data_IF_903475630675
#
_entry.id   IF_903475630675
#
_cell.length_a   1.000
_cell.length_b   1.000
_cell.length_c   1.000
_cell.angle_alpha   90.00
_cell.angle_beta   90.00
_cell.angle_gamma   90.00
#
_symmetry.space_group_name_H-M   'P 1'
#
loop_
_entity.id
_entity.type
_entity.pdbx_description
1 polymer ?
#
# COMPACT_ATOMS: atom_id res chain seq x y z
N UNK A 1 -15.89 13.70 -4.08
CA UNK A 1 -15.97 14.85 -3.32
C UNK A 1 -14.26 15.03 -4.22
N UNK A 2 -14.28 16.26 -4.59
CA UNK A 2 -13.22 17.04 -4.86
C UNK A 2 -11.96 16.96 -4.02
N UNK A 3 -11.02 16.52 -4.14
CA UNK A 3 -9.73 16.47 -2.85
C UNK A 3 -8.93 17.59 -3.40
N UNK A 4 -9.23 18.85 -2.70
CA UNK A 4 -8.77 19.86 -2.57
C UNK A 4 -7.15 19.84 -1.83
N UNK A 5 -6.10 19.57 -1.96
CA UNK A 5 -4.82 19.61 -1.46
C UNK A 5 -3.80 20.54 -2.02
N UNK A 6 -3.70 21.26 -0.46
CA UNK A 6 -2.95 22.48 -0.73
C UNK A 6 -1.26 22.14 -0.79
N UNK A 7 -0.53 20.87 -1.41
CA UNK A 7 0.45 20.43 -1.39
C UNK A 7 0.29 19.73 -2.62
N UNK A 8 1.10 20.66 -3.50
CA UNK A 8 1.05 19.88 -5.38
C UNK A 8 2.71 19.07 -4.75
N UNK A 9 2.97 17.91 -5.06
CA UNK A 9 4.29 17.22 -5.62
C UNK A 9 4.59 17.15 -6.69
N UNK A 10 5.08 18.23 -7.33
CA UNK A 10 5.78 17.19 -8.95
C UNK A 10 6.93 16.33 -8.91
N UNK A 11 6.73 15.28 -9.41
CA UNK A 11 7.35 14.23 -9.36
C UNK A 11 7.91 13.67 -11.41
N UNK A 12 9.21 14.30 -11.63
CA UNK A 12 9.16 13.89 -12.73
C UNK A 12 10.25 12.10 -12.80
N UNK A 13 9.58 11.71 -13.72
CA UNK A 13 10.29 9.70 -13.68
C UNK A 13 10.40 9.57 -15.27
N UNK A 14 11.83 9.47 -15.29
CA UNK A 14 12.49 8.88 -17.15
C UNK A 14 12.30 8.28 -16.91
N UNK A 15 11.51 7.86 -18.68
CA UNK A 15 11.63 6.56 -19.14
C UNK A 15 10.63 5.27 -18.45
N UNK A 16 10.06 5.85 -17.08
CA UNK A 16 8.88 4.75 -16.38
C UNK A 16 8.35 4.57 -16.95
N UNK A 17 7.41 3.30 -16.82
CA UNK A 17 6.04 3.07 -16.88
C UNK A 17 5.12 3.72 -16.11
N UNK A 18 4.60 4.37 -17.02
CA UNK A 18 2.95 5.79 -16.11
C UNK A 18 2.26 4.74 -15.18
N UNK A 19 1.78 3.47 -15.62
CA UNK A 19 0.92 2.63 -15.14
C UNK A 19 1.18 2.51 -13.72
N UNK A 20 2.92 1.91 -13.57
CA UNK A 20 3.43 1.35 -12.53
C UNK A 20 3.29 2.48 -11.24
N UNK A 21 4.16 3.59 -11.78
CA UNK A 21 4.09 5.07 -10.83
C UNK A 21 2.57 5.30 -10.37
N UNK A 22 1.67 5.24 -11.31
CA UNK A 22 0.36 5.50 -10.51
C UNK A 22 -0.40 4.61 -9.91
N UNK A 23 0.01 3.44 -10.21
CA UNK A 23 -0.19 2.35 -9.04
C UNK A 23 0.70 2.53 -7.69
N UNK A 24 1.85 2.62 -7.55
CA UNK A 24 2.92 3.04 -6.29
C UNK A 24 2.34 4.53 -5.56
N UNK A 25 2.06 5.54 -6.11
CA UNK A 25 1.60 6.71 -5.92
C UNK A 25 0.02 6.66 -5.16
N UNK A 26 -0.78 5.71 -6.27
CA UNK A 26 -1.87 5.22 -5.42
C UNK A 26 -2.17 4.63 -3.98
N UNK A 27 -1.30 3.65 -4.16
CA UNK A 27 -0.82 2.90 -3.08
C UNK A 27 -0.29 3.66 -1.60
N UNK A 28 0.36 4.25 -2.00
CA UNK A 28 0.80 5.23 -0.87
C UNK A 28 0.16 6.38 -0.29
N UNK A 29 -0.24 6.54 -1.11
CA UNK A 29 -1.64 7.54 -0.76
C UNK A 29 -2.73 6.62 0.07
N UNK A 30 -2.79 5.35 -0.12
CA UNK A 30 -4.01 4.55 0.28
C UNK A 30 -5.42 4.73 -0.36
N UNK A 31 -5.19 5.37 -1.86
CA UNK A 31 -6.37 5.90 -2.59
C UNK A 31 -6.15 4.68 -3.87
N UNK A 32 -7.23 4.43 -4.33
CA UNK A 32 -7.72 3.01 -5.78
C UNK A 32 -7.46 4.25 -6.70
N UNK A 33 -7.73 3.92 -7.69
CA UNK A 33 -7.88 4.37 -9.42
C UNK A 33 -8.26 3.25 -10.22
N UNK A 34 -8.80 4.61 -10.90
CA UNK A 34 -9.61 3.30 -12.50
C UNK A 34 -9.77 4.23 -13.96
N UNK A 35 -10.11 3.83 -14.71
CA UNK A 35 -9.64 4.68 -16.17
C UNK A 35 -11.00 3.59 -16.74
N UNK A 36 -12.03 5.41 -16.72
CA UNK A 36 -13.41 4.68 -17.13
C UNK A 36 -13.20 5.25 -18.16
N UNK A 37 -14.36 4.50 -19.79
CA UNK A 37 -15.23 4.90 -20.27
C UNK A 37 -15.85 5.88 -20.39
N UNK A 38 -16.07 7.45 -20.84
CA UNK A 38 -17.67 8.28 -20.73
C UNK A 38 -18.02 7.59 -21.89
N UNK A 39 -18.98 7.31 -21.96
CA UNK A 39 -20.01 6.49 -23.77
C UNK A 39 -20.03 7.70 -24.30
N UNK A 40 -20.66 8.50 -23.88
CA UNK A 40 -21.21 9.74 -24.54
C UNK A 40 -20.27 10.59 -24.98
N UNK A 41 -18.95 11.02 -24.47
CA UNK A 41 -17.69 11.69 -25.34
C UNK A 41 -17.04 10.90 -25.97
N UNK A 42 -16.98 9.20 -25.94
CA UNK A 42 -15.99 8.58 -26.36
C UNK A 42 -14.55 8.93 -25.46
N UNK A 43 -14.26 9.18 -24.62
CA UNK A 43 -12.79 9.91 -23.80
C UNK A 43 -12.82 8.60 -22.64
N UNK A 44 -11.44 8.39 -22.44
CA UNK A 44 -11.58 7.95 -21.00
C UNK A 44 -11.30 8.90 -20.06
N UNK A 45 -11.39 9.09 -18.84
CA UNK A 45 -11.34 9.71 -17.73
C UNK A 45 -10.52 8.89 -16.69
N UNK A 46 -9.63 9.32 -15.91
CA UNK A 46 -9.20 8.96 -14.79
C UNK A 46 -9.29 9.72 -14.11
N UNK A 47 -9.89 8.53 -12.69
CA UNK A 47 -10.90 8.79 -11.70
C UNK A 47 -9.46 8.31 -9.91
N UNK A 48 -9.36 8.77 -9.00
CA UNK A 48 -8.92 8.73 -8.00
C UNK A 48 -10.33 8.37 -7.13
N UNK A 49 -9.99 7.54 -5.85
CA UNK A 49 -11.00 7.43 -5.33
C UNK A 49 -10.75 7.21 -3.94
N UNK A 50 -11.14 7.34 -2.65
CA UNK A 50 -10.86 6.30 -1.54
C UNK A 50 -11.90 5.85 -0.95
N UNK A 51 -12.00 4.53 -1.27
CA UNK A 51 -12.76 3.76 -0.31
C UNK A 51 -13.55 4.26 0.92
N UNK A 52 -14.95 3.70 1.35
CA UNK A 52 -15.51 3.51 2.31
C UNK A 52 -15.02 2.95 3.45
N UNK A 53 -15.31 3.05 4.71
CA UNK A 53 -15.32 2.52 6.20
C UNK A 53 -16.28 1.88 6.07
N UNK A 54 -16.65 0.24 6.20
CA UNK A 54 -17.48 -0.67 6.46
C UNK A 54 -17.22 -1.49 7.18
N UNK A 55 -16.01 -1.40 8.09
CA UNK A 55 -15.65 -2.17 9.36
C UNK A 55 -16.81 -2.09 10.23
N UNK A 56 -16.63 -3.13 10.83
CA UNK A 56 -17.72 -3.49 11.81
C UNK A 56 -17.60 -2.51 13.30
N UNK A 57 -16.63 -2.14 13.07
CA UNK A 57 -16.52 -0.33 14.18
C UNK A 57 -16.56 0.62 13.31
N UNK A 58 -16.54 1.21 12.28
CA UNK A 58 -16.17 2.65 12.10
C UNK A 58 -17.45 3.57 12.61
N UNK A 59 -16.44 4.65 12.09
CA UNK A 59 -17.04 5.84 12.98
C UNK A 59 -17.98 6.63 11.95
N UNK A 60 -18.05 6.22 10.85
CA UNK A 60 -18.65 7.21 9.87
C UNK A 60 -20.06 6.72 9.80
N UNK A 61 -20.37 5.98 10.52
CA UNK A 61 -22.39 5.64 10.72
C UNK A 61 -22.11 4.91 9.24
N UNK A 62 -21.44 4.37 8.61
CA UNK A 62 -21.52 3.36 7.41
C UNK A 62 -21.98 1.99 8.01
N UNK A 63 -23.24 0.96 6.80
CA UNK A 63 -23.33 -0.20 7.40
C UNK A 63 -22.53 -0.78 7.21
N UNK A 64 -22.39 -1.45 8.27
CA UNK A 64 -20.72 -2.45 8.20
C UNK A 64 -21.16 -4.01 7.28
N UNK A 65 -19.95 -4.18 7.06
CA UNK A 65 -19.68 -5.13 5.48
C UNK A 65 -18.60 -6.12 6.33
N UNK A 66 -19.31 -7.23 6.73
CA UNK A 66 -18.63 -8.61 7.46
C UNK A 66 -18.53 -9.62 6.70
N UNK A 67 -17.26 -10.00 6.52
CA UNK A 67 -17.53 -11.38 5.54
C UNK A 67 -16.95 -12.44 6.66
N UNK A 68 -17.82 -13.16 6.59
CA UNK A 68 -17.56 -14.48 7.40
C UNK A 68 -18.37 -16.19 6.90
N UNK A 69 -17.92 -16.92 7.17
CA UNK A 69 -18.47 -18.13 6.98
C UNK A 69 -20.22 -18.40 8.40
N UNK A 70 -19.67 -17.97 9.04
CA UNK A 70 -21.10 -17.94 10.31
C UNK A 70 -22.13 -17.33 9.21
N UNK A 71 -21.72 -15.78 8.69
CA UNK A 71 -23.09 -15.15 8.26
C UNK A 71 -23.36 -15.60 6.46
N UNK A 72 -22.57 -17.02 5.97
CA UNK A 72 -23.09 -17.38 4.83
C UNK A 72 -23.25 -16.57 3.64
N UNK A 73 -21.88 -15.78 3.81
CA UNK A 73 -21.71 -14.81 2.49
C UNK A 73 -20.22 -15.11 1.51
N UNK A 74 -19.79 -15.91 2.35
CA UNK A 74 -18.50 -16.56 1.79
C UNK A 74 -18.21 -17.45 1.87
N UNK A 75 -17.92 -18.67 0.45
CA UNK A 75 -18.21 -20.15 -0.07
C UNK A 75 -16.72 -20.62 0.57
N UNK A 76 -15.41 -19.74 0.32
CA UNK A 76 -14.25 -20.50 0.68
C UNK A 76 -13.32 -19.28 1.12
N UNK A 77 -12.17 -19.22 2.04
CA UNK A 77 -11.54 -18.03 2.63
C UNK A 77 -10.02 -18.76 3.12
N UNK A 78 -9.48 -18.07 2.55
CA UNK A 78 -7.58 -18.66 2.76
C UNK A 78 -7.14 -17.41 3.49
N UNK A 79 -6.31 -17.34 4.26
CA UNK A 79 -5.60 -16.57 5.15
C UNK A 79 -4.07 -16.94 5.33
N UNK A 80 -3.45 -15.97 4.70
CA UNK A 80 -1.89 -15.95 4.54
C UNK A 80 -1.11 -15.15 5.43
N UNK A 81 -0.79 -15.10 6.09
CA UNK A 81 0.13 -13.87 6.96
C UNK A 81 1.83 -14.34 6.46
N UNK A 82 2.43 -13.21 6.27
CA UNK A 82 3.88 -13.61 5.64
C UNK A 82 4.82 -12.23 6.54
N UNK A 83 5.99 -12.88 7.27
CA UNK A 83 7.03 -11.85 7.48
C UNK A 83 8.12 -12.24 7.10
N UNK A 84 8.54 -12.68 5.90
CA UNK A 84 9.30 -12.87 5.01
C UNK A 84 10.24 -11.21 4.98
N UNK A 85 9.76 -10.41 4.79
CA UNK A 85 9.82 -9.30 4.49
C UNK A 85 9.78 -7.95 5.55
N UNK A 86 9.78 -8.16 6.68
CA UNK A 86 9.45 -7.48 8.16
C UNK A 86 10.33 -6.62 8.23
N UNK A 87 10.46 -5.61 8.66
CA UNK A 87 11.66 -5.08 9.08
C UNK A 87 11.57 -4.52 10.33
N UNK A 88 11.71 -3.82 11.49
CA UNK A 88 11.34 -3.01 12.24
C UNK A 88 12.56 -1.95 12.69
N UNK A 89 13.50 -1.85 12.37
CA UNK A 89 15.06 -1.16 12.37
C UNK A 89 15.55 -1.14 10.63
N UNK A 90 15.95 0.06 11.02
CA UNK A 90 16.46 0.75 9.37
C UNK A 90 17.72 1.39 9.27
N UNK A 91 18.87 1.18 8.72
CA UNK A 91 19.74 1.78 8.65
C UNK A 91 19.92 2.29 7.19
N UNK A 92 20.07 3.81 7.14
CA UNK A 92 19.97 4.91 5.93
C UNK A 92 21.48 5.08 6.07
N UNK A 93 21.99 5.15 4.46
CA UNK A 93 23.27 5.09 3.94
C UNK A 93 23.02 6.69 2.96
N UNK A 94 23.78 7.75 3.41
CA UNK A 94 23.40 8.65 2.58
C UNK A 94 24.71 8.92 1.99
N UNK A 95 24.81 10.02 0.87
CA UNK A 95 26.00 9.97 -0.21
C UNK A 95 26.94 10.17 0.68
N UNK A 96 28.35 9.87 -0.28
CA UNK A 96 29.89 10.41 0.87
C UNK A 96 29.86 11.64 0.18
N UNK A 97 30.53 12.35 1.55
CA UNK A 97 30.89 13.33 1.40
C UNK A 97 32.43 13.47 0.69
N UNK A 98 33.17 14.78 0.45
CA UNK A 98 34.51 15.11 -0.35
C UNK A 98 35.36 14.46 0.38
N UNK A 99 35.30 14.26 1.52
CA UNK A 99 35.98 13.34 2.25
C UNK A 99 36.30 11.71 1.96
N UNK A 100 35.22 10.89 1.09
CA UNK A 100 34.93 10.18 1.21
C UNK A 100 34.01 8.95 2.75
N UNK A 101 33.60 9.77 3.27
CA UNK A 101 33.05 9.82 4.46
C UNK A 101 31.13 9.36 4.03
N UNK A 102 30.41 8.58 4.20
CA UNK A 102 29.23 8.57 4.02
C UNK A 102 28.52 8.59 5.52
N UNK A 103 28.04 9.39 5.59
CA UNK A 103 26.76 10.35 6.46
C UNK A 103 25.38 8.79 7.00
N UNK A 104 25.85 8.19 8.26
CA UNK A 104 24.65 6.90 8.46
C UNK A 104 23.57 7.81 9.63
N UNK A 105 22.39 6.98 9.26
CA UNK A 105 21.48 7.24 10.48
C UNK A 105 20.62 6.14 10.60
N UNK A 106 19.89 5.96 11.79
CA UNK A 106 19.27 4.98 11.72
C UNK A 106 17.62 5.22 12.03
N UNK A 107 16.29 4.40 11.95
CA UNK A 107 15.20 4.89 12.21
C UNK A 107 14.68 3.44 13.16
N UNK A 108 14.00 3.52 14.00
CA UNK A 108 13.31 2.30 15.38
C UNK A 108 11.95 2.80 15.03
N UNK A 109 11.33 1.86 13.98
CA UNK A 109 9.87 1.67 13.92
C UNK A 109 9.17 1.76 15.22
N UNK A 110 9.42 0.62 16.07
CA UNK A 110 8.42 -0.43 17.15
C UNK A 110 9.48 -0.42 18.36
N UNK A 111 10.68 -0.03 18.88
CA UNK A 111 11.55 -0.25 19.87
C UNK A 111 11.90 -1.66 19.86
N UNK A 112 12.01 -2.62 19.02
CA UNK A 112 11.88 -4.19 19.32
C UNK A 112 13.38 -4.27 19.72
N UNK A 113 13.79 -5.12 20.54
CA UNK A 113 15.02 -5.88 21.20
C UNK A 113 15.34 -6.98 20.84
N UNK A 114 16.49 -7.71 20.47
CA UNK A 114 16.50 -8.84 21.26
C UNK A 114 16.44 -9.93 19.31
N UNK A 115 15.60 -10.86 19.72
CA UNK A 115 15.47 -11.70 18.97
C UNK A 115 13.93 -11.01 18.04
N UNK A 116 13.26 -9.95 18.25
CA UNK A 116 12.34 -9.32 17.70
C UNK A 116 12.72 -8.38 17.00
N UNK A 117 14.00 -8.24 17.13
CA UNK A 117 14.56 -6.77 16.14
C UNK A 117 14.71 -7.43 14.64
N UNK A 118 14.40 -6.49 13.71
CA UNK A 118 14.64 -7.15 12.39
C UNK A 118 15.26 -6.09 11.57
N UNK A 119 16.43 -6.12 11.24
CA UNK A 119 16.85 -4.86 10.69
C UNK A 119 16.91 -5.08 9.13
N UNK A 120 16.94 -3.63 8.72
CA UNK A 120 17.13 -3.72 7.32
C UNK A 120 17.95 -2.46 6.28
N UNK A 121 18.24 -2.37 5.20
CA UNK A 121 19.16 -1.34 4.91
C UNK A 121 18.27 -0.65 3.72
N UNK A 122 18.70 1.08 3.77
CA UNK A 122 18.34 1.87 2.82
C UNK A 122 19.30 2.21 2.64
N UNK A 123 19.45 2.31 1.05
CA UNK A 123 20.49 3.58 0.46
C UNK A 123 20.03 4.37 -0.44
N UNK A 124 20.11 5.50 0.14
CA UNK A 124 19.88 7.05 0.20
C UNK A 124 20.94 7.59 -0.35
N UNK A 125 21.74 7.14 -1.09
CA UNK A 125 22.91 7.89 -1.99
C UNK A 125 22.38 8.75 -3.56
N UNK A 126 21.41 8.67 -3.50
CA UNK A 126 20.95 9.22 -4.32
C UNK A 126 20.57 10.87 -3.84
N UNK A 127 20.15 11.02 -2.30
CA UNK A 127 20.17 12.20 -1.65
C UNK A 127 21.62 12.67 -1.65
N UNK A 128 21.95 13.46 -2.74
CA UNK A 128 23.04 14.41 -2.27
C UNK A 128 23.34 15.50 -1.36
N UNK A 129 24.66 15.72 -0.74
CA UNK A 129 23.75 17.06 0.82
C UNK A 129 24.61 18.18 0.30
N UNK A 130 25.44 17.50 -1.42
CA UNK A 130 25.91 19.11 -2.45
C UNK A 130 24.66 18.80 -3.62
N UNK A 131 24.07 20.38 -3.82
CA UNK A 131 23.70 20.89 -5.38
C UNK A 131 24.31 21.81 -5.75
N UNK A 132 23.61 22.13 -7.10
CA UNK A 132 24.30 23.42 -7.86
C UNK A 132 22.75 23.82 -7.97
N UNK A 133 23.18 25.38 -7.36
CA UNK A 133 21.56 26.20 -7.72
C UNK A 133 22.17 26.91 -8.14
N UNK A 134 21.94 27.50 -10.02
CA UNK A 134 22.61 28.30 -10.87
C UNK A 134 23.96 28.30 -11.01
N UNK A 135 24.72 29.21 -10.51
CA UNK A 135 26.33 29.12 -10.78
C UNK A 135 26.65 28.58 -8.94
N UNK A 136 26.25 28.76 -8.05
CA UNK A 136 26.81 28.49 -6.62
C UNK A 136 26.36 27.25 -6.25
N UNK A 137 27.31 26.40 -5.59
CA UNK A 137 27.28 24.88 -4.97
C UNK A 137 26.67 25.41 -3.68
N UNK A 138 25.34 24.69 -3.22
CA UNK A 138 24.68 24.62 -2.22
C UNK A 138 24.79 23.23 -1.25
N UNK A 139 25.61 23.65 0.13
CA UNK A 139 25.69 22.56 1.09
C UNK A 139 24.51 22.25 1.71
N UNK A 140 23.70 21.73 2.02
CA UNK A 140 22.74 21.15 3.09
C UNK A 140 23.71 21.17 4.11
N UNK A 141 22.72 21.79 5.64
CA UNK A 141 23.26 21.49 7.09
C UNK A 141 23.59 20.04 7.65
N UNK A 142 24.57 19.79 8.09
CA UNK A 142 25.02 18.09 8.65
C UNK A 142 22.77 17.69 9.16
N UNK A 143 21.95 18.73 10.09
CA UNK A 143 21.13 18.00 10.76
C UNK A 143 20.17 17.90 9.94
N UNK A 144 19.96 19.35 9.49
CA UNK A 144 18.95 19.30 7.98
C UNK A 144 19.14 17.55 7.10
N UNK A 145 20.38 17.19 6.19
CA UNK A 145 20.36 16.39 5.54
C UNK A 145 20.45 15.04 6.93
N UNK A 146 20.77 14.92 8.11
CA UNK A 146 20.36 13.48 8.40
C UNK A 146 18.64 13.33 9.14
N UNK A 147 17.80 14.74 8.77
CA UNK A 147 16.68 14.36 8.79
C UNK A 147 16.26 13.74 7.92
N UNK A 148 16.75 14.68 6.56
CA UNK A 148 15.94 14.02 4.90
C UNK A 148 16.17 12.51 4.81
N UNK A 149 17.63 12.04 5.17
CA UNK A 149 17.76 10.70 5.51
C UNK A 149 16.62 9.83 6.30
N UNK A 150 16.43 10.44 7.57
CA UNK A 150 15.65 10.01 8.34
C UNK A 150 13.91 9.53 7.67
N UNK A 151 14.04 10.66 7.04
CA UNK A 151 12.45 10.57 6.84
C UNK A 151 12.41 9.66 5.52
N UNK A 152 13.79 9.70 4.59
CA UNK A 152 13.35 8.42 3.44
C UNK A 152 13.48 7.40 4.18
N UNK A 153 14.30 6.79 5.22
CA UNK A 153 14.26 5.57 6.07
C UNK A 153 12.89 5.15 6.94
N UNK A 154 11.85 6.57 7.28
CA UNK A 154 10.47 6.10 7.59
C UNK A 154 9.77 5.06 6.54
N UNK A 155 10.01 6.21 5.63
CA UNK A 155 9.33 6.01 4.20
C UNK A 155 9.02 4.59 3.89
N UNK A 156 10.71 4.43 4.18
CA UNK A 156 11.09 2.45 3.45
C UNK A 156 10.82 1.83 3.99
N UNK A 157 11.16 1.84 5.94
CA UNK A 157 10.57 1.47 7.00
C UNK A 157 9.02 0.97 7.10
N UNK A 158 8.22 1.50 6.22
CA UNK A 158 6.78 1.28 5.98
C UNK A 158 6.62 0.58 5.19
N UNK A 159 7.24 0.37 4.51
CA UNK A 159 6.99 -1.23 3.32
C UNK A 159 7.33 -2.10 3.84
N UNK A 160 8.35 -2.31 5.04
CA UNK A 160 8.67 -3.47 5.90
C UNK A 160 7.82 -4.40 6.71
N UNK A 161 6.16 -3.47 6.56
CA UNK A 161 5.92 -4.37 7.07
C UNK A 161 4.99 -5.78 7.31
N UNK A 162 4.46 -6.42 8.12
CA UNK A 162 3.92 -7.31 7.96
C UNK A 162 2.50 -8.20 6.77
N UNK A 163 2.93 -8.28 6.37
CA UNK A 163 1.87 -8.71 5.11
C UNK A 163 1.12 -9.83 5.49
N UNK A 164 -0.47 -8.90 5.41
CA UNK A 164 -1.65 -9.83 5.33
C UNK A 164 -2.23 -9.72 4.23
N UNK A 165 -2.97 -11.10 3.58
CA UNK A 165 -3.82 -11.34 2.73
C UNK A 165 -4.75 -12.10 3.35
N UNK A 166 -5.98 -12.00 2.92
CA UNK A 166 -7.14 -12.65 3.24
C UNK A 166 -7.86 -12.86 1.69
N UNK A 167 -7.93 -14.59 1.03
CA UNK A 167 -9.27 -14.22 -0.13
C UNK A 167 -10.15 -15.06 0.27
N UNK A 168 -10.96 -14.82 0.00
CA UNK A 168 -12.51 -15.31 0.11
C UNK A 168 -12.98 -15.01 -1.51
N UNK A 169 -14.26 -16.44 -1.84
CA UNK A 169 -14.78 -16.63 -2.97
C UNK A 169 -16.32 -15.96 -2.05
N UNK A 170 -16.91 -15.18 -2.66
CA UNK A 170 -17.97 -14.59 -2.03
C UNK A 170 -19.17 -15.21 -2.76
N UNK A 171 -19.94 -15.57 -1.69
CA UNK A 171 -21.37 -16.04 -1.73
C UNK A 171 -22.48 -14.95 -2.64
N UNK A 172 -22.29 -14.99 -3.79
CA UNK A 172 -23.26 -14.17 -5.08
C UNK A 172 -24.61 -14.01 -4.77
N UNK A 173 -25.24 -15.45 -3.64
CA UNK A 173 -26.72 -15.64 -3.07
C UNK A 173 -26.47 -14.73 -2.09
N UNK A 174 -26.12 -14.30 -1.26
CA UNK A 174 -26.09 -13.58 0.41
C UNK A 174 -26.76 -12.24 0.14
N UNK A 175 -26.73 -11.65 1.09
CA UNK A 175 -27.21 -10.66 1.70
C UNK A 175 -26.16 -9.26 1.32
N UNK A 176 -24.64 -9.79 0.94
CA UNK A 176 -24.27 -8.63 0.52
C UNK A 176 -23.28 -8.57 -1.02
N UNK A 177 -24.36 -7.60 -1.96
CA UNK A 177 -24.04 -7.62 -2.95
C UNK A 177 -22.84 -6.29 -3.54
N UNK A 178 -21.68 -7.06 -4.73
CA UNK A 178 -20.64 -6.24 -5.21
C UNK A 178 -21.06 -5.13 -5.71
N UNK A 179 -20.62 -3.84 -5.96
CA UNK A 179 -20.73 -2.31 -6.18
C UNK A 179 -22.37 -1.91 -5.74
N UNK A 180 -23.00 -2.60 -4.75
CA UNK A 180 -24.41 -2.12 -3.98
C UNK A 180 -23.70 -2.04 -2.33
N UNK A 181 -23.43 -3.02 -1.83
CA UNK A 181 -23.52 -2.59 -0.50
C UNK A 181 -21.48 -2.62 -0.09
N UNK A 182 -20.61 -3.14 -1.35
CA UNK A 182 -19.82 -2.91 -1.14
C UNK A 182 -18.66 -3.11 -2.22
N UNK A 183 -17.36 -2.29 -2.44
CA UNK A 183 -16.49 -2.27 -3.89
C UNK A 183 -15.26 -2.14 -3.46
N UNK A 184 -14.67 -2.00 -4.38
CA UNK A 184 -13.17 -2.16 -4.59
C UNK A 184 -12.59 -0.70 -3.77
N UNK A 185 -11.75 -1.45 -3.36
CA UNK A 185 -10.96 -0.12 -2.14
C UNK A 185 -11.69 0.16 -1.07
N UNK A 186 -13.11 -0.03 -0.41
CA UNK A 186 -13.78 -0.08 0.59
C UNK A 186 -12.87 -0.81 1.90
N UNK A 187 -12.98 -0.86 3.12
CA UNK A 187 -12.53 -0.92 4.51
C UNK A 187 -13.85 -2.13 4.58
N UNK A 188 -13.47 -3.66 4.85
CA UNK A 188 -14.33 -3.85 5.42
C UNK A 188 -13.81 -4.95 6.59
N UNK A 189 -14.41 -5.82 7.66
CA UNK A 189 -14.16 -6.85 8.17
C UNK A 189 -14.18 -8.28 8.22
N UNK A 190 -13.16 -8.80 7.93
CA UNK A 190 -13.13 -10.50 7.95
C UNK A 190 -12.79 -11.12 9.38
N UNK A 191 -13.78 -11.79 8.94
CA UNK A 191 -14.07 -13.01 10.26
C UNK A 191 -13.91 -14.37 9.69
N UNK A 192 -13.12 -14.91 10.69
CA UNK A 192 -12.87 -16.40 10.83
C UNK A 192 -12.99 -17.05 12.34
N UNK A 193 -14.37 -17.14 12.46
CA UNK A 193 -13.96 -18.12 14.46
C UNK A 193 -13.55 -19.14 14.47
N UNK A 194 -13.71 -19.99 13.82
CA UNK A 194 -12.37 -21.16 14.00
C UNK A 194 -11.09 -21.28 14.06
N UNK A 195 -10.71 -20.17 13.23
CA UNK A 195 -9.37 -19.62 13.69
C UNK A 195 -9.26 -18.71 14.63
N UNK A 196 -10.24 -18.19 15.10
CA UNK A 196 -10.13 -16.77 16.01
C UNK A 196 -9.09 -15.56 16.01
N UNK A 197 -9.98 -15.55 14.18
CA UNK A 197 -9.15 -14.58 13.29
C UNK A 197 -10.36 -13.51 12.74
N UNK A 198 -10.32 -12.02 13.50
CA UNK A 198 -10.91 -10.57 12.81
C UNK A 198 -9.53 -9.68 12.51
N UNK A 199 -9.90 -9.94 11.22
CA UNK A 199 -9.35 -8.29 10.69
C UNK A 199 -10.52 -7.53 10.18
N UNK A 200 -9.77 -6.11 9.32
CA UNK A 200 -10.31 -5.19 9.14
C UNK A 200 -8.93 -4.64 8.20
N UNK A 201 -9.47 -4.80 7.14
CA UNK A 201 -8.69 -5.21 5.63
C UNK A 201 -9.47 -4.36 4.38
N UNK A 202 -8.62 -3.49 3.92
CA UNK A 202 -9.13 -3.07 2.06
C UNK A 202 -9.19 -4.17 1.17
N UNK A 203 -10.35 -3.93 0.63
CA UNK A 203 -10.42 -4.62 -0.54
C UNK A 203 -9.77 -4.09 -1.90
N UNK A 204 -8.37 -5.03 -2.04
CA UNK A 204 -7.62 -4.77 -3.02
C UNK A 204 -7.53 -5.67 -4.45
N UNK A 205 -8.33 -6.58 -4.25
CA UNK A 205 -8.60 -7.14 -6.07
C UNK A 205 -9.78 -7.28 -5.62
N UNK A 206 -11.23 -7.60 -6.91
CA UNK A 206 -12.35 -8.46 -6.89
C UNK A 206 -11.91 -9.00 -8.26
N UNK A 207 -12.19 -10.18 -8.36
CA UNK A 207 -12.45 -11.31 -9.98
C UNK A 207 -13.94 -12.06 -10.15
N UNK A 208 -14.26 -10.87 -11.06
CA UNK A 208 -15.47 -11.61 -11.55
C UNK A 208 -15.62 -12.43 -12.59
N UNK A 209 -16.09 -13.87 -12.38
CA UNK A 209 -16.24 -14.58 -13.30
C UNK A 209 -17.21 -15.12 -13.71
N UNK A 210 -17.95 -15.00 -14.93
CA UNK A 210 -19.03 -15.56 -15.60
C UNK A 210 -18.57 -16.45 -16.64
N UNK A 211 -19.23 -17.69 -16.64
CA UNK A 211 -19.28 -19.14 -16.97
C UNK A 211 -20.39 -19.39 -17.51
N UNK A 212 -20.99 -19.64 -18.00
CA UNK A 212 -22.65 -20.73 -18.27
C UNK A 212 -23.91 -20.19 -18.15
N UNK A 213 -24.04 -18.74 -17.27
CA UNK A 213 -24.94 -18.07 -16.67
C UNK A 213 -24.92 -18.07 -14.86
N UNK A 214 -23.45 -18.42 -14.52
CA UNK A 214 -22.95 -18.70 -13.29
C UNK A 214 -22.11 -17.36 -13.29
N UNK A 215 -22.45 -16.87 -12.13
CA UNK A 215 -21.22 -15.79 -11.77
C UNK A 215 -20.40 -16.14 -10.45
N UNK A 216 -19.37 -15.79 -10.73
CA UNK A 216 -18.49 -15.86 -9.44
C UNK A 216 -17.54 -14.95 -8.85
N UNK A 217 -17.74 -14.16 -7.88
CA UNK A 217 -17.04 -13.26 -6.95
C UNK A 217 -15.58 -13.26 -6.46
N UNK A 218 -14.54 -13.35 -6.81
CA UNK A 218 -13.47 -13.78 -5.93
C UNK A 218 -12.95 -12.57 -5.08
N UNK A 219 -12.94 -11.99 -3.95
CA UNK A 219 -12.22 -11.08 -3.37
C UNK A 219 -10.89 -11.04 -2.65
N UNK A 220 -10.03 -10.41 -2.81
CA UNK A 220 -8.57 -10.39 -1.67
C UNK A 220 -8.80 -9.19 -1.03
N UNK A 221 -8.46 -9.32 0.24
CA UNK A 221 -8.84 -8.35 1.51
C UNK A 221 -7.16 -8.02 2.05
N UNK A 222 -6.79 -6.86 2.36
CA UNK A 222 -5.42 -6.52 2.84
C UNK A 222 -4.30 -6.34 1.72
N UNK A 223 -3.22 -6.71 1.99
CA UNK A 223 -1.87 -6.25 1.05
C UNK A 223 -2.21 -7.75 0.07
N UNK A 224 -2.14 -6.96 -1.04
CA UNK A 224 -1.77 -8.20 -2.30
C UNK A 224 -0.12 -8.97 -2.22
N UNK A 225 -0.13 -10.14 -2.21
CA UNK A 225 0.63 -11.10 -2.12
C UNK A 225 1.91 -10.93 -3.29
N UNK A 226 2.77 -10.14 -2.81
CA UNK A 226 4.09 -9.67 -3.90
C UNK A 226 4.42 -10.89 -4.72
N UNK A 227 4.46 -10.35 -6.03
CA UNK A 227 4.75 -11.56 -7.47
C UNK A 227 6.18 -11.81 -7.41
N UNK A 228 6.40 -12.73 -7.98
CA UNK A 228 7.84 -13.10 -8.22
C UNK A 228 8.49 -12.33 -8.95
N UNK A 229 7.70 -10.91 -9.60
CA UNK A 229 8.69 -10.67 -10.20
C UNK A 229 8.82 -9.24 -9.60
N UNK A 230 7.88 -8.49 -8.33
CA UNK A 230 8.35 -8.16 -7.41
C UNK A 230 9.03 -8.67 -6.47
N UNK A 231 9.44 -9.50 -6.10
CA UNK A 231 10.55 -10.70 -5.31
C UNK A 231 11.88 -9.88 -6.25
N UNK A 232 12.26 -10.29 -7.60
CA UNK A 232 13.17 -10.04 -8.41
C UNK A 232 14.01 -8.68 -8.32
N UNK A 233 12.67 -7.66 -8.33
CA UNK A 233 13.17 -6.36 -7.69
C UNK A 233 13.43 -5.73 -6.69
N UNK A 234 12.90 -6.51 -5.54
CA UNK A 234 13.97 -6.01 -4.52
C UNK A 234 15.44 -6.24 -4.13
N UNK A 235 15.75 -8.06 -4.77
CA UNK A 235 17.24 -7.81 -4.93
C UNK A 235 17.81 -7.55 -5.58
N UNK A 236 17.78 -6.45 -7.01
CA UNK A 236 18.74 -5.40 -7.57
C UNK A 236 18.99 -3.94 -6.87
#
# INVERSE_FOLDING_TARGET
>A
ETMSGSNVEYANEVCANLGQEVKARAQAGKLGYDILINERTKQYGFYLYKGKDLTAKNSAGNTPCIFSRDFDNVNEQEYTASIENCGNFIYVQGAADDNGSQPMTTVDGENATGLDLTEVFCDATDIARKYQSGETEVTIPLNTYMLMLKTRGGAELESYGKTINFVSTINTNSNLKFKVDFDLGDRITCKEEKWGIQIDARITEVTETYQKGAEEIEATFGDSLPTLVDKIRKVR
#
